data_IF_348893057051
#
_entry.id   IF_348893057051
#
_cell.length_a   1.000
_cell.length_b   1.000
_cell.length_c   1.000
_cell.angle_alpha   90.00
_cell.angle_beta   90.00
_cell.angle_gamma   90.00
#
_symmetry.space_group_name_H-M   'P 1'
#
loop_
_entity.id
_entity.type
_entity.pdbx_description
1 polymer ?
#
# COMPACT_ATOMS: atom_id res chain seq x y z
N UNK A 1 -21.69 -19.67 14.67
CA UNK A 1 -21.30 -17.99 14.55
C UNK A 1 -19.78 -17.48 15.35
N UNK A 2 -18.87 -18.28 14.98
CA UNK A 2 -17.70 -18.75 15.27
C UNK A 2 -16.89 -18.59 13.59
N UNK A 3 -16.99 -19.21 13.40
CA UNK A 3 -16.33 -19.54 11.66
C UNK A 3 -16.75 -18.70 10.83
N UNK A 4 -17.47 -17.72 10.71
CA UNK A 4 -17.65 -16.93 9.88
C UNK A 4 -16.85 -15.51 10.64
N UNK A 5 -16.69 -15.39 11.61
CA UNK A 5 -16.13 -13.66 12.10
C UNK A 5 -14.20 -14.32 11.66
N UNK A 6 -14.00 -15.57 12.13
CA UNK A 6 -12.60 -16.01 11.84
C UNK A 6 -12.52 -15.63 10.21
N UNK A 7 -13.36 -16.65 9.51
CA UNK A 7 -13.15 -15.84 8.12
C UNK A 7 -13.24 -14.69 7.47
N UNK A 8 -13.78 -13.99 7.83
CA UNK A 8 -13.81 -12.38 7.79
C UNK A 8 -12.32 -11.81 8.40
N UNK A 9 -11.79 -12.19 9.28
CA UNK A 9 -10.70 -11.79 9.89
C UNK A 9 -9.39 -12.41 8.80
N UNK A 10 -9.45 -13.43 8.37
CA UNK A 10 -8.20 -13.92 7.40
C UNK A 10 -8.61 -13.11 6.03
N UNK A 11 -9.61 -13.00 5.35
CA UNK A 11 -9.96 -12.15 4.09
C UNK A 11 -9.51 -10.55 4.38
N UNK A 12 -9.69 -9.96 5.36
CA UNK A 12 -9.10 -9.52 6.06
C UNK A 12 -7.62 -8.63 6.05
N UNK A 13 -6.85 -9.97 6.51
CA UNK A 13 -5.21 -9.88 6.62
C UNK A 13 -4.97 -10.18 5.06
N UNK A 14 -5.72 -10.84 4.09
CA UNK A 14 -5.12 -11.17 3.28
C UNK A 14 -5.10 -9.90 1.94
N UNK A 15 -6.09 -9.07 2.18
CA UNK A 15 -6.10 -7.87 1.67
C UNK A 15 -5.37 -6.85 1.96
N UNK A 16 -4.69 -6.56 3.31
CA UNK A 16 -3.71 -5.67 3.76
C UNK A 16 -2.40 -6.49 3.57
N UNK A 17 -2.40 -7.77 3.57
CA UNK A 17 -1.35 -8.43 2.65
C UNK A 17 -0.62 -8.04 1.33
N UNK A 18 -2.40 -8.10 0.64
CA UNK A 18 -2.05 -7.76 -0.84
C UNK A 18 -1.25 -6.23 -1.07
N UNK A 19 -1.62 -5.32 -0.38
CA UNK A 19 -1.65 -4.09 -0.68
C UNK A 19 0.25 -4.21 -0.43
N UNK A 20 0.68 -4.39 0.66
CA UNK A 20 1.84 -4.77 0.31
C UNK A 20 2.52 -5.85 -0.44
N UNK A 21 2.17 -6.88 -0.89
CA UNK A 21 2.68 -7.93 -1.91
C UNK A 21 2.75 -6.84 -3.06
N UNK A 22 1.70 -6.14 -4.01
CA UNK A 22 1.61 -5.20 -4.69
C UNK A 22 3.20 -4.10 -4.69
N UNK A 23 3.28 -3.67 -3.62
CA UNK A 23 3.85 -2.34 -3.46
C UNK A 23 5.57 -3.06 -3.57
N UNK A 24 5.72 -3.96 -3.10
CA UNK A 24 7.17 -4.93 -2.50
C UNK A 24 7.50 -5.63 -4.16
N UNK A 25 6.49 -6.04 -4.73
CA UNK A 25 6.63 -6.53 -6.31
C UNK A 25 6.96 -5.75 -7.43
N UNK A 26 6.50 -4.51 -7.36
CA UNK A 26 6.59 -2.90 -7.95
C UNK A 26 8.07 -2.64 -7.40
N UNK A 27 8.45 -2.53 -6.11
CA UNK A 27 9.81 -1.84 -5.60
C UNK A 27 11.03 -2.84 -6.15
N UNK A 28 10.80 -4.03 -6.19
CA UNK A 28 11.67 -5.08 -6.36
C UNK A 28 11.52 -5.04 -8.24
N UNK A 29 10.89 -5.07 -8.97
CA UNK A 29 11.00 -5.32 -10.09
C UNK A 29 10.98 -3.57 -10.81
N UNK A 30 11.87 -2.91 -11.18
CA UNK A 30 11.61 -1.92 -11.82
C UNK A 30 11.26 -1.40 -13.53
N UNK A 31 11.42 -2.74 -14.35
CA UNK A 31 10.75 -2.80 -15.65
C UNK A 31 9.23 -3.21 -15.49
N UNK A 32 8.45 -3.13 -14.42
CA UNK A 32 7.05 -3.08 -14.22
C UNK A 32 6.67 -1.83 -14.24
N UNK A 33 5.32 -2.02 -15.28
CA UNK A 33 4.50 -0.37 -15.82
C UNK A 33 3.69 -0.11 -14.95
N UNK A 34 3.71 0.91 -14.83
CA UNK A 34 2.21 1.37 -13.15
C UNK A 34 1.57 2.17 -14.75
N UNK A 35 0.71 1.33 -14.80
CA UNK A 35 -0.70 1.98 -14.96
C UNK A 35 -2.14 1.74 -14.20
N UNK A 36 -3.14 2.36 -15.62
CA UNK A 36 -4.86 1.95 -14.76
C UNK A 36 -5.23 0.84 -14.39
N UNK A 37 -4.42 -0.26 -15.14
CA UNK A 37 -4.82 -1.41 -14.22
C UNK A 37 -4.25 -1.92 -13.02
N UNK A 38 -3.11 -1.18 -12.64
CA UNK A 38 -2.27 -1.44 -11.55
C UNK A 38 -3.20 -0.78 -10.94
N UNK A 39 -3.75 0.82 -11.10
CA UNK A 39 -4.09 1.60 -10.47
C UNK A 39 -5.61 0.49 -9.42
N UNK A 40 -6.11 0.41 -10.72
CA UNK A 40 -7.47 -0.49 -9.87
C UNK A 40 -7.18 -1.80 -9.50
N UNK A 41 -6.39 -2.54 -9.67
CA UNK A 41 -6.17 -3.49 -8.58
C UNK A 41 -5.69 -3.40 -7.36
N UNK A 42 -4.82 -2.22 -7.43
CA UNK A 42 -4.51 -1.66 -5.85
C UNK A 42 -5.66 -0.80 -5.47
N UNK A 43 -6.75 -0.39 -5.97
CA UNK A 43 -7.95 0.57 -5.22
C UNK A 43 -8.73 -0.65 -4.53
N UNK A 44 -9.12 -1.68 -5.22
CA UNK A 44 -9.82 -2.88 -4.99
C UNK A 44 -9.47 -3.43 -3.68
N UNK A 45 -8.06 -3.50 -3.49
CA UNK A 45 -7.54 -3.78 -2.01
C UNK A 45 -7.35 -3.08 -0.82
N UNK A 46 -7.38 -1.91 -1.43
CA UNK A 46 -7.36 -0.66 -0.41
C UNK A 46 -8.79 -0.77 -0.30
N UNK A 47 -9.75 -0.49 -0.89
CA UNK A 47 -11.59 -0.90 -0.80
C UNK A 47 -12.10 -1.93 0.75
N UNK A 48 -11.15 -2.78 0.08
CA UNK A 48 -11.59 -4.26 1.31
C UNK A 48 -10.89 -3.77 2.32
N UNK A 49 -9.92 -3.84 2.59
CA UNK A 49 -8.89 -2.95 4.05
C UNK A 49 -9.36 -1.93 4.41
N UNK A 50 -10.58 -1.33 3.74
CA UNK A 50 -10.90 -0.19 4.57
C UNK A 50 -12.36 -0.47 5.37
N UNK A 51 -13.30 -1.32 4.25
CA UNK A 51 -14.43 -1.93 4.82
C UNK A 51 -14.66 -3.09 5.92
N UNK A 52 -12.89 -3.37 5.69
CA UNK A 52 -12.68 -3.56 7.57
C UNK A 52 -11.83 -3.10 8.30
N UNK A 53 -11.79 -1.79 8.42
CA UNK A 53 -11.32 -0.87 9.34
C UNK A 53 -9.91 -1.11 9.42
N UNK A 54 -9.03 -2.08 8.60
CA UNK A 54 -7.99 -1.95 8.54
C UNK A 54 -6.58 -0.60 8.06
N UNK A 55 -7.17 0.09 7.48
CA UNK A 55 -6.83 1.70 7.31
C UNK A 55 -8.02 2.35 7.26
N UNK A 56 -7.51 3.72 7.28
CA UNK A 56 -8.27 4.94 7.80
C UNK A 56 -9.15 4.60 6.59
N UNK A 57 -10.73 4.74 7.19
CA UNK A 57 -11.83 5.05 6.29
C UNK A 57 -12.26 6.20 5.89
N UNK A 58 -11.61 7.47 6.16
CA UNK A 58 -12.22 8.94 5.64
C UNK A 58 -11.55 8.88 4.53
N UNK A 59 -10.16 7.70 3.94
CA UNK A 59 -9.09 7.55 2.67
C UNK A 59 -10.25 7.52 1.41
N UNK A 60 -9.95 8.53 0.43
CA UNK A 60 -10.26 8.37 -0.73
C UNK A 60 -9.80 7.66 -1.29
N UNK A 61 -10.79 6.21 -2.07
CA UNK A 61 -9.46 4.80 -2.40
C UNK A 61 -9.36 5.12 -3.78
N UNK A 62 -9.55 5.60 -4.57
CA UNK A 62 -9.05 5.73 -5.67
C UNK A 62 -7.77 6.55 -5.59
N UNK A 63 -7.79 8.39 -5.43
CA UNK A 63 -6.68 9.29 -4.68
C UNK A 63 -5.53 8.38 -3.90
N UNK A 64 -5.66 7.23 -2.68
CA UNK A 64 -4.75 6.80 -2.22
C UNK A 64 -4.11 5.85 -3.01
N UNK A 65 -4.47 4.80 -3.78
CA UNK A 65 -3.99 4.35 -5.27
C UNK A 65 -2.74 4.51 -5.77
N UNK A 66 -3.49 6.30 -6.14
CA UNK A 66 -2.76 6.74 -6.89
C UNK A 66 -1.62 6.91 -5.81
N UNK A 67 -1.47 7.71 -4.84
CA UNK A 67 -0.28 8.20 -4.11
C UNK A 67 0.08 7.04 -4.10
N UNK A 68 -0.12 6.03 -3.41
CA UNK A 68 1.18 4.69 -3.17
C UNK A 68 1.55 4.51 -4.56
N UNK A 69 1.49 4.52 -5.37
CA UNK A 69 1.80 3.81 -6.89
C UNK A 69 2.97 5.83 -7.24
N UNK A 70 3.01 6.23 -7.15
CA UNK A 70 3.48 7.54 -7.16
C UNK A 70 4.70 7.65 -6.16
N UNK A 71 4.54 7.35 -4.78
CA UNK A 71 5.75 6.79 -3.96
C UNK A 71 6.71 6.00 -4.47
N UNK A 72 6.17 4.82 -5.03
CA UNK A 72 6.53 3.38 -5.71
C UNK A 72 7.63 4.38 -6.70
N UNK A 73 6.89 4.98 -7.55
CA UNK A 73 8.31 5.54 -9.05
C UNK A 73 8.85 6.69 -7.98
N UNK A 74 8.27 7.36 -7.25
CA UNK A 74 9.57 8.44 -6.65
C UNK A 74 10.71 7.44 -6.06
N UNK A 75 10.28 6.48 -5.72
CA UNK A 75 11.26 5.66 -5.18
C UNK A 75 12.63 5.16 -6.03
N UNK A 76 11.80 4.34 -7.20
CA UNK A 76 12.24 4.07 -8.14
C UNK A 76 13.57 5.22 -9.05
N UNK A 77 12.62 6.04 -8.99
CA UNK A 77 13.72 7.58 -9.59
C UNK A 77 14.58 7.97 -8.60
N UNK A 78 14.89 7.59 -7.67
CA UNK A 78 15.73 7.84 -5.99
C UNK A 78 16.76 7.07 -6.26
N UNK A 79 16.58 5.96 -6.58
CA UNK A 79 17.20 4.71 -7.00
C UNK A 79 18.19 4.95 -8.02
N UNK A 80 17.47 5.15 -9.05
CA UNK A 80 18.04 5.64 -10.43
C UNK A 80 19.22 6.82 -10.43
N UNK A 81 18.75 7.82 -9.50
CA UNK A 81 19.22 8.71 -9.48
C UNK A 81 20.68 8.82 -8.42
N UNK A 82 21.01 8.28 -8.09
CA UNK A 82 21.66 8.40 -6.21
C UNK A 82 21.92 6.82 -6.07
N UNK A 83 23.10 6.58 -6.31
CA UNK A 83 24.01 5.13 -6.42
C UNK A 83 24.54 5.14 -5.11
N UNK A 84 24.79 6.17 -3.96
CA UNK A 84 25.46 6.23 -3.05
C UNK A 84 24.13 5.80 -1.97
N UNK A 85 22.97 5.73 -2.08
CA UNK A 85 22.27 5.34 -1.05
C UNK A 85 22.10 4.08 -0.95
N UNK A 86 21.41 3.74 0.10
CA UNK A 86 21.44 2.18 0.62
C UNK A 86 20.00 1.98 0.40
N UNK A 87 19.66 0.79 -0.30
CA UNK A 87 18.24 0.53 -0.93
C UNK A 87 17.25 0.00 0.51
N UNK A 88 17.74 -0.53 1.43
CA UNK A 88 17.26 -1.15 2.70
C UNK A 88 16.59 0.00 3.17
N UNK A 89 17.42 0.45 3.48
CA UNK A 89 17.32 1.89 3.90
C UNK A 89 15.71 2.73 3.66
N UNK A 90 16.12 3.18 1.97
CA UNK A 90 15.54 3.97 1.83
C UNK A 90 13.85 3.18 1.51
N UNK A 91 13.41 1.60 0.84
CA UNK A 91 12.47 1.28 1.19
C UNK A 91 11.90 0.76 2.00
N UNK A 92 12.72 1.09 3.62
CA UNK A 92 12.00 0.88 4.72
C UNK A 92 11.52 2.22 5.14
N UNK A 93 12.26 3.22 4.82
CA UNK A 93 11.33 4.40 5.30
C UNK A 93 10.17 4.36 4.20
N UNK A 94 9.89 4.30 2.79
CA UNK A 94 9.03 4.15 1.95
C UNK A 94 7.84 3.56 2.34
N UNK A 95 8.08 2.25 3.07
CA UNK A 95 7.19 1.54 3.75
C UNK A 95 6.52 2.10 5.11
N UNK A 96 7.53 2.60 5.56
CA UNK A 96 6.91 3.41 7.12
C UNK A 96 6.29 4.39 6.98
N UNK A 97 6.73 5.63 5.56
CA UNK A 97 5.68 6.33 5.27
C UNK A 97 3.95 6.03 4.78
N UNK A 98 4.03 4.68 3.84
CA UNK A 98 2.86 4.28 3.72
C UNK A 98 2.05 3.57 4.91
N UNK A 99 2.61 2.76 5.88
CA UNK A 99 2.42 2.72 6.92
C UNK A 99 1.45 3.61 7.90
N UNK A 100 2.33 4.92 7.91
CA UNK A 100 1.69 5.84 8.46
C UNK A 100 0.39 6.09 8.00
N UNK A 101 0.41 6.74 6.79
CA UNK A 101 -0.72 7.18 6.12
C UNK A 101 -2.06 6.63 5.81
N UNK A 102 -1.91 5.27 5.88
CA UNK A 102 -2.79 4.09 5.46
C UNK A 102 -3.69 4.03 7.34
N UNK A 103 -2.67 4.26 8.41
CA UNK A 103 -3.30 4.16 9.53
C UNK A 103 -4.46 5.01 9.75
N UNK A 104 -5.47 4.60 10.59
CA UNK A 104 -6.61 5.80 11.44
C UNK A 104 -5.79 6.52 11.68
N UNK A 105 -6.16 7.89 11.77
CA UNK A 105 -5.54 8.99 12.66
C UNK A 105 -5.68 8.92 13.69
N UNK A 106 -4.97 8.78 15.19
CA UNK A 106 -5.58 8.81 16.75
C UNK A 106 -5.80 9.60 17.14
N UNK A 107 -5.97 11.36 16.66
CA UNK A 107 -6.10 12.28 16.68
C UNK A 107 -7.72 12.66 16.65
N UNK A 108 -8.75 11.41 17.00
CA UNK A 108 -10.34 12.42 17.57
C UNK A 108 -9.63 13.85 18.02
N UNK A 109 -10.22 14.79 17.14
CA UNK A 109 -10.79 16.39 17.64
C UNK A 109 -12.39 16.31 17.67
#
# INVERSE_FOLDING_TARGET
>A
MSDAVIDKAQEANDAWESIWSVLDDLTSDTSQVIDHVTEAGLAAFIYRASDESLIDRELHIEATSRWLLALVDAYRTLMAGHTSLDPDTEIATMRLIIARYLRPSRTGI
#
